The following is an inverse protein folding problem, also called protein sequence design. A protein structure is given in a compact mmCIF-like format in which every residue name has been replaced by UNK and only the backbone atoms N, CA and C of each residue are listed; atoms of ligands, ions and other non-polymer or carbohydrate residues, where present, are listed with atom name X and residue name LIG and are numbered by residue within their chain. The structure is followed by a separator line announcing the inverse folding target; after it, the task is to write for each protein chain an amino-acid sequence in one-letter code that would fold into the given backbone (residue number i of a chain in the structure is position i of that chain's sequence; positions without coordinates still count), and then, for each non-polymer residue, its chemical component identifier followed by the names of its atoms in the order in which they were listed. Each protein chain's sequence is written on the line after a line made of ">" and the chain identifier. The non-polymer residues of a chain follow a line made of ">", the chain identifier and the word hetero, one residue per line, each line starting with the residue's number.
data_IF_922001315985
#
_entry.id   IF_922001315985
#
_cell.length_a   1.000
_cell.length_b   1.000
_cell.length_c   1.000
_cell.angle_alpha   90.00
_cell.angle_beta   90.00
_cell.angle_gamma   90.00
#
_symmetry.space_group_name_H-M   'P 1'
#
loop_
_entity.id
_entity.type
_entity.pdbx_description
1 polymer ?
#
# COMPACT_ATOMS: atom_id res chain seq x y z
N UNK A 1 -3.05 -2.75 -12.22
CA UNK A 1 -2.93 -3.14 -11.40
C UNK A 1 -1.10 -3.86 -10.70
N UNK A 2 -0.74 -3.87 -10.29
CA UNK A 2 0.49 -4.34 -10.10
C UNK A 2 0.67 -5.73 -9.99
N UNK A 3 1.67 -6.38 -11.47
CA UNK A 3 1.93 -7.22 -11.91
C UNK A 3 2.49 -8.93 -10.50
N UNK A 4 2.76 -8.48 -9.55
CA UNK A 4 3.13 -9.48 -8.27
C UNK A 4 1.94 -9.34 -7.07
N UNK A 5 0.78 -8.74 -7.83
CA UNK A 5 -0.48 -9.57 -7.27
C UNK A 5 -0.89 -11.20 -7.52
N UNK A 6 -1.92 -11.10 -7.12
CA UNK A 6 -2.32 -12.78 -6.53
C UNK A 6 -3.07 -12.98 -8.18
N UNK A 7 -3.72 -11.89 -8.90
CA UNK A 7 -3.96 -12.17 -10.38
C UNK A 7 -3.09 -12.12 -11.42
N UNK A 8 -2.09 -11.16 -11.30
CA UNK A 8 -0.68 -10.65 -11.98
C UNK A 8 -0.26 -12.15 -12.90
N UNK A 9 0.54 -11.84 -14.12
CA UNK A 9 1.20 -12.85 -15.07
C UNK A 9 2.13 -12.70 -14.41
N UNK A 10 3.22 -14.21 -13.60
CA UNK A 10 4.18 -14.45 -13.03
C UNK A 10 5.33 -13.92 -13.96
N UNK A 11 4.66 -13.53 -15.76
CA UNK A 11 6.13 -13.62 -16.64
C UNK A 11 6.61 -12.48 -16.17
N UNK A 12 6.36 -11.27 -15.71
CA UNK A 12 6.81 -10.10 -14.99
C UNK A 12 8.08 -9.97 -14.60
N UNK A 13 8.57 -11.30 -13.56
CA UNK A 13 9.65 -11.35 -12.95
C UNK A 13 10.91 -11.79 -13.62
N UNK A 14 10.81 -12.14 -14.96
CA UNK A 14 11.55 -12.33 -15.73
C UNK A 14 12.55 -11.20 -16.44
N UNK A 15 11.85 -10.28 -16.50
CA UNK A 15 12.19 -8.77 -17.54
C UNK A 15 12.16 -7.75 -17.32
N UNK A 16 11.05 -7.36 -16.26
CA UNK A 16 11.18 -6.19 -15.96
C UNK A 16 11.44 -5.78 -14.59
N UNK A 17 11.56 -4.60 -14.64
CA UNK A 17 12.24 -3.66 -13.62
C UNK A 17 10.85 -3.49 -12.57
N UNK A 18 10.74 -3.62 -11.24
CA UNK A 18 9.36 -3.24 -10.37
C UNK A 18 9.08 -1.79 -10.16
N UNK A 19 10.16 -0.98 -10.70
CA UNK A 19 9.88 0.43 -10.29
C UNK A 19 9.36 1.64 -11.25
N UNK A 20 9.18 0.49 -12.52
CA UNK A 20 8.49 0.78 -13.69
C UNK A 20 7.10 0.19 -13.56
N UNK A 21 6.79 -0.81 -13.12
CA UNK A 21 5.72 -1.03 -12.65
C UNK A 21 4.77 0.00 -11.84
N UNK A 22 5.61 0.59 -10.74
CA UNK A 22 4.73 1.40 -9.73
C UNK A 22 4.95 3.09 -10.49
N UNK A 23 5.77 3.28 -11.72
CA UNK A 23 5.69 4.99 -12.35
C UNK A 23 4.29 3.99 -13.31
N UNK A 24 4.29 3.25 -14.02
CA UNK A 24 2.94 2.99 -14.87
C UNK A 24 1.88 2.94 -14.23
N UNK A 25 1.66 2.47 -12.99
CA UNK A 25 0.34 2.34 -11.70
C UNK A 25 0.02 4.58 -11.25
N UNK A 26 1.22 4.75 -11.06
CA UNK A 26 1.14 6.17 -11.14
C UNK A 26 0.10 7.15 -12.63
N UNK A 27 0.61 6.74 -13.43
CA UNK A 27 0.61 7.38 -14.77
C UNK A 27 -0.71 7.13 -14.94
N UNK A 28 -1.57 5.68 -14.50
CA UNK A 28 -2.54 5.19 -14.90
C UNK A 28 -3.70 6.16 -14.13
N UNK A 29 -4.08 6.97 -12.54
CA UNK A 29 -4.39 7.52 -12.02
C UNK A 29 -5.12 8.73 -12.86
N UNK A 30 -6.21 8.85 -12.86
CA UNK A 30 -6.96 9.93 -13.45
C UNK A 30 -7.07 11.08 -12.74
N UNK A 31 -6.07 12.10 -13.39
CA UNK A 31 -6.30 13.42 -12.61
C UNK A 31 -4.45 13.44 -11.36
N UNK A 32 -3.73 11.85 -11.69
CA UNK A 32 -2.93 11.66 -10.50
C UNK A 32 -3.22 11.36 -9.38
N UNK A 33 -2.06 10.41 -8.70
CA UNK A 33 -2.26 10.19 -7.52
C UNK A 33 -1.59 11.41 -6.00
N UNK A 34 -2.48 11.76 -5.74
CA UNK A 34 -2.15 12.66 -4.16
C UNK A 34 -1.32 12.02 -3.44
N UNK A 35 -1.54 10.94 -2.90
CA UNK A 35 -0.66 10.03 -2.03
C UNK A 35 -0.67 8.25 -2.53
N UNK A 36 0.35 8.11 -1.98
CA UNK A 36 0.48 6.35 -1.99
C UNK A 36 0.73 6.27 -0.80
N UNK A 37 0.22 4.82 -0.90
CA UNK A 37 0.33 3.67 0.16
C UNK A 37 0.86 2.02 -0.24
N UNK A 38 2.19 1.75 0.18
CA UNK A 38 3.08 0.52 -0.26
C UNK A 38 3.63 -0.13 1.07
N UNK A 39 3.58 -1.34 0.72
CA UNK A 39 3.46 -2.30 1.74
C UNK A 39 5.05 -3.12 1.02
N UNK A 40 5.62 -3.72 2.24
CA UNK A 40 7.08 -4.54 1.81
C UNK A 40 7.65 -4.01 0.98
N UNK A 41 7.39 -5.21 -0.02
CA UNK A 41 8.24 -5.47 -1.63
C UNK A 41 8.21 -4.75 -2.03
N UNK A 42 6.89 -3.84 -2.28
CA UNK A 42 6.90 -2.37 -3.28
C UNK A 42 6.92 -0.94 -2.26
N UNK A 43 7.85 -0.92 -1.11
CA UNK A 43 8.09 -0.06 -0.84
C UNK A 43 9.45 0.42 -1.26
N UNK A 44 10.80 -0.28 -1.81
CA UNK A 44 11.72 -0.26 -2.47
C UNK A 44 11.23 0.80 -3.72
N UNK A 45 11.06 -0.63 -4.97
CA UNK A 45 10.38 -0.01 -6.44
C UNK A 45 9.80 1.30 -5.98
N UNK A 46 8.76 1.67 -5.10
CA UNK A 46 8.05 2.66 -5.51
C UNK A 46 9.00 4.12 -4.67
N UNK A 47 10.23 3.73 -3.64
CA UNK A 47 10.65 4.80 -3.80
C UNK A 47 11.79 5.50 -4.88
N UNK A 48 12.31 4.35 -5.35
CA UNK A 48 12.96 4.66 -6.77
C UNK A 48 12.18 5.04 -7.50
N UNK A 49 10.79 4.84 -8.13
CA UNK A 49 9.92 5.17 -9.24
C UNK A 49 9.27 6.96 -8.45
N UNK A 50 9.99 7.20 -7.34
CA UNK A 50 8.96 8.61 -6.77
C UNK A 50 10.63 9.68 -6.96
N UNK A 51 11.83 8.95 -7.12
CA UNK A 51 13.05 9.52 -6.66
C UNK A 51 13.56 9.90 -8.70
N UNK A 52 13.14 8.82 -9.49
CA UNK A 52 13.22 8.89 -10.72
C UNK A 52 12.80 10.19 -11.60
N UNK A 53 11.28 10.34 -10.78
CA UNK A 53 10.14 11.53 -11.28
C UNK A 53 11.06 12.48 -10.77
N UNK A 54 11.88 12.79 -9.89
CA UNK A 54 12.05 14.22 -9.49
C UNK A 54 10.91 14.80 -8.50
N UNK A 55 11.41 15.96 -8.24
CA UNK A 55 10.26 16.83 -7.23
C UNK A 55 9.06 17.64 -8.12
N UNK A 56 8.14 17.18 -7.63
CA UNK A 56 6.91 18.08 -7.95
C UNK A 56 5.88 17.22 -9.14
N UNK A 57 6.41 16.09 -9.26
CA UNK A 57 5.63 15.22 -10.43
C UNK A 57 5.49 13.81 -9.76
N UNK A 58 4.13 13.66 -9.30
CA UNK A 58 3.85 12.71 -8.72
C UNK A 58 3.01 13.09 -7.30
N UNK A 59 2.95 11.89 -6.45
CA UNK A 59 2.80 12.40 -5.04
C UNK A 59 2.54 13.02 -4.22
N UNK A 60 1.73 14.14 -3.35
CA UNK A 60 2.29 15.10 -2.49
C UNK A 60 2.88 14.58 -0.92
N UNK A 61 2.57 12.80 -0.71
CA UNK A 61 2.89 12.40 0.37
C UNK A 61 3.07 10.73 -0.32
N UNK A 62 4.18 10.19 0.98
CA UNK A 62 4.07 8.44 0.76
C UNK A 62 4.05 7.81 2.34
N UNK A 63 3.34 6.88 2.21
CA UNK A 63 2.91 6.23 3.44
C UNK A 63 3.58 4.63 2.82
N UNK A 64 4.78 4.36 3.69
CA UNK A 64 5.88 3.21 3.30
C UNK A 64 5.52 1.98 4.79
N UNK A 65 4.91 0.86 4.55
CA UNK A 65 4.44 -0.07 6.13
C UNK A 65 5.20 -1.04 5.43
N UNK A 66 6.56 -1.65 6.33
CA UNK A 66 7.40 -2.74 6.59
C UNK A 66 8.70 -2.62 5.45
N UNK A 67 8.66 -1.21 4.82
CA UNK A 67 10.22 -1.70 4.67
C UNK A 67 11.52 -1.96 4.45
N UNK A 68 11.77 -2.96 3.43
CA UNK A 68 13.29 -3.35 3.75
C UNK A 68 14.49 -2.53 3.25
N UNK A 69 15.76 -2.21 3.90
CA UNK A 69 16.57 -0.87 3.87
C UNK A 69 17.84 -1.00 4.67
N UNK A 70 18.93 -1.16 3.70
CA UNK A 70 20.38 -1.08 4.13
C UNK A 70 21.04 0.42 3.76
N UNK A 71 21.47 0.82 4.44
CA UNK A 71 22.25 2.47 4.06
C UNK A 71 23.94 2.04 3.25
N UNK A 72 24.35 1.11 3.17
CA UNK A 72 25.68 0.58 2.85
C UNK A 72 25.25 -1.00 1.93
N UNK A 73 26.34 -1.05 1.30
CA UNK A 73 26.25 -2.05 0.49
C UNK A 73 26.85 -3.09 2.10
N UNK A 74 27.80 -3.16 2.77
CA UNK A 74 28.32 -3.34 3.45
C UNK A 74 27.58 -3.68 4.99
N UNK A 75 26.09 -3.74 4.95
CA UNK A 75 25.29 -3.89 5.94
C UNK A 75 24.74 -5.45 5.25
N UNK A 76 24.82 -5.74 4.53
CA UNK A 76 24.53 -7.26 4.11
C UNK A 76 25.10 -8.12 4.01
N UNK A 77 24.85 -9.49 4.89
CA UNK A 77 25.50 -10.59 5.01
C UNK A 77 24.89 -11.63 4.59
N UNK A 78 25.75 -12.76 4.75
CA UNK A 78 25.08 -14.02 3.90
C UNK A 78 24.41 -14.67 4.62
N UNK A 79 23.84 -14.55 6.14
CA UNK A 79 23.11 -14.45 6.83
C UNK A 79 21.54 -14.11 6.07
N UNK A 80 21.75 -12.91 6.18
CA UNK A 80 20.61 -12.10 5.67
C UNK A 80 19.54 -12.76 4.56
N UNK A 81 20.63 -13.50 3.28
CA UNK A 81 20.25 -13.80 2.17
C UNK A 81 19.79 -15.24 2.60
N UNK A 82 20.55 -16.02 3.92
CA UNK A 82 19.89 -17.46 3.75
C UNK A 82 19.06 -17.43 4.59
N UNK A 83 18.55 -16.12 5.57
CA UNK A 83 17.40 -16.18 6.51
C UNK A 83 16.27 -15.73 5.21
N UNK A 84 15.95 -15.01 4.35
CA UNK A 84 15.30 -14.72 3.35
C UNK A 84 14.89 -16.00 2.62
N UNK A 85 16.24 -16.37 1.91
CA UNK A 85 15.56 -17.31 1.17
C UNK A 85 14.75 -19.12 1.62
N UNK A 86 15.28 -19.16 2.80
CA UNK A 86 15.01 -19.69 3.67
C UNK A 86 13.48 -19.68 4.37
N UNK A 87 13.62 -18.76 4.91
CA UNK A 87 12.31 -18.21 5.26
C UNK A 87 11.14 -17.49 5.02
N UNK A 88 11.23 -17.35 3.46
CA UNK A 88 10.21 -16.41 2.49
C UNK A 88 8.94 -16.64 2.96
N UNK A 89 8.97 -17.83 3.01
CA UNK A 89 7.38 -18.97 3.10
C UNK A 89 6.55 -18.30 4.28
N UNK A 90 7.23 -17.98 5.65
CA UNK A 90 6.82 -17.48 6.66
C UNK A 90 6.11 -16.22 6.53
N UNK A 91 6.53 -15.43 5.52
CA UNK A 91 5.67 -14.18 5.45
C UNK A 91 4.83 -14.54 4.68
N UNK A 92 4.28 -15.19 4.18
CA UNK A 92 2.88 -15.85 3.46
C UNK A 92 2.58 -16.60 4.26
N UNK A 93 2.47 -17.41 5.15
CA UNK A 93 1.60 -17.61 5.89
C UNK A 93 1.51 -17.09 6.68
N UNK A 94 1.77 -16.59 7.73
CA UNK A 94 1.39 -14.70 8.24
C UNK A 94 0.44 -14.30 7.32
N UNK A 95 0.75 -13.60 6.08
CA UNK A 95 -0.27 -13.15 5.37
C UNK A 95 -1.53 -13.88 5.05
N UNK A 96 -1.59 -15.18 5.32
CA UNK A 96 -2.75 -15.78 5.12
C UNK A 96 -3.53 -16.18 6.53
N UNK A 97 -2.78 -16.01 7.63
CA UNK A 97 -3.18 -16.50 9.01
C UNK A 97 -3.96 -14.74 9.13
N UNK A 98 -3.20 -12.94 8.73
CA UNK A 98 -4.15 -12.16 8.81
C UNK A 98 -5.51 -12.12 8.19
N UNK A 99 -6.02 -12.73 6.84
CA UNK A 99 -6.62 -12.79 6.11
C UNK A 99 -7.27 -13.47 6.41
N UNK A 100 -7.13 -14.63 6.51
CA UNK A 100 -8.05 -15.63 6.95
C UNK A 100 -8.62 -16.04 8.72
N UNK A 101 -7.63 -15.43 9.54
CA UNK A 101 -7.86 -15.46 10.65
C UNK A 101 -7.28 -17.03 10.80
N UNK A 102 -9.08 -17.71 11.68
CA UNK A 102 -8.70 -19.21 12.11
C UNK A 102 -9.59 -19.90 11.31
N UNK A 103 -10.18 -19.39 10.09
CA UNK A 103 -10.56 -20.34 9.31
C UNK A 103 -10.05 -21.36 8.95
N UNK A 104 -8.93 -21.36 8.56
CA UNK A 104 -7.50 -22.29 8.40
C UNK A 104 -7.04 -23.19 9.30
N UNK A 105 -6.89 -24.05 9.10
CA UNK A 105 -6.35 -25.45 9.85
C UNK A 105 -4.61 -24.77 9.69
N UNK A 106 -4.27 -24.70 10.82
CA UNK A 106 -2.49 -24.42 10.98
C UNK A 106 -1.70 -25.07 9.91
N UNK A 107 -1.78 -26.45 9.39
CA UNK A 107 -1.24 -27.40 8.52
C UNK A 107 -2.00 -27.18 7.25
N UNK A 108 -3.14 -26.83 6.34
CA UNK A 108 -3.38 -26.45 5.68
C UNK A 108 -2.99 -25.01 5.04
N UNK A 109 -2.85 -24.23 6.18
CA UNK A 109 -2.33 -22.92 5.75
C UNK A 109 -1.13 -22.61 5.67
N UNK A 110 0.01 -23.40 5.80
CA UNK A 110 1.59 -23.59 6.08
C UNK A 110 1.76 -24.47 4.29
N UNK A 111 0.60 -25.42 3.83
CA UNK A 111 0.79 -25.65 2.38
C UNK A 111 0.64 -24.74 1.98
N UNK A 112 -0.34 -24.05 1.44
CA UNK A 112 -1.24 -23.23 1.13
C UNK A 112 0.40 -21.52 0.76
N UNK A 113 0.96 -21.89 2.32
CA UNK A 113 2.05 -20.40 1.78
C UNK A 113 3.51 -21.26 1.20
N UNK A 114 3.33 -22.39 1.33
CA UNK A 114 4.46 -23.14 -0.10
C UNK A 114 3.96 -23.14 -1.12
N UNK A 115 2.58 -23.23 -1.43
CA UNK A 115 2.22 -23.63 -2.57
C UNK A 115 2.11 -21.72 -3.49
N UNK A 116 2.13 -20.67 -2.67
CA UNK A 116 2.10 -19.64 -2.86
C UNK A 116 3.84 -18.70 -3.12
N UNK A 117 4.38 -19.21 -2.35
CA UNK A 117 5.60 -19.28 -2.66
C UNK A 117 6.54 -20.34 -3.86
N UNK A 118 6.02 -21.10 -4.15
CA UNK A 118 6.07 -21.80 -5.32
C UNK A 118 5.46 -21.19 -6.83
N UNK A 119 4.91 -20.32 -6.36
CA UNK A 119 4.14 -19.50 -8.00
C UNK A 119 5.06 -18.23 -7.92
N UNK A 120 5.15 -17.74 -6.68
CA UNK A 120 6.63 -16.46 -6.93
C UNK A 120 7.70 -17.57 -7.61
N UNK A 121 8.07 -18.49 -7.28
CA UNK A 121 9.21 -18.87 -7.59
C UNK A 121 10.09 -17.85 -7.77
N UNK A 122 11.66 -18.67 -8.20
CA UNK A 122 12.97 -17.77 -8.18
C UNK A 122 13.08 -17.20 -8.77
N UNK A 123 12.37 -16.51 -9.61
CA UNK A 123 12.68 -15.11 -10.56
C UNK A 123 11.91 -14.06 -9.42
N UNK A 124 10.44 -14.13 -8.62
CA UNK A 124 9.88 -13.67 -7.93
C UNK A 124 10.60 -13.39 -6.91
N UNK A 125 11.16 -14.03 -6.08
CA UNK A 125 12.53 -13.91 -5.07
C UNK A 125 13.39 -12.80 -5.54
N UNK A 126 14.16 -13.35 -7.04
CA UNK A 126 15.20 -13.26 -7.03
C UNK A 126 14.87 -11.29 -6.96
N UNK A 127 13.52 -10.90 -7.94
CA UNK A 127 12.85 -9.03 -7.82
C UNK A 127 12.87 -9.14 -6.64
N UNK A 128 12.39 -9.63 -5.34
CA UNK A 128 12.91 -9.37 -4.19
C UNK A 128 13.67 -8.58 -3.76
N UNK A 129 14.61 -9.86 -3.53
CA UNK A 129 15.74 -9.50 -2.75
C UNK A 129 17.41 -8.99 -3.23
N UNK A 130 16.62 -8.31 -5.51
CA UNK A 130 17.45 -7.54 -5.95
C UNK A 130 16.87 -5.99 -5.39
N UNK A 131 15.61 -5.70 -5.51
CA UNK A 131 14.89 -4.80 -4.67
C UNK A 131 15.40 -4.28 -3.14
N UNK A 132 15.67 -5.16 -2.13
CA UNK A 132 16.31 -5.20 -1.38
C UNK A 132 17.82 -4.76 -1.32
N UNK A 133 18.62 -5.42 -2.07
CA UNK A 133 20.23 -4.84 -2.35
C UNK A 133 19.86 -4.14 -3.23
N UNK A 134 19.30 -2.91 -3.47
CA UNK A 134 19.20 -1.98 -4.39
C UNK A 134 18.88 -0.88 -3.22
N UNK A 135 18.35 -0.77 -1.94
CA UNK A 135 17.86 0.05 -1.16
C UNK A 135 19.49 1.20 -1.22
N UNK A 136 20.38 0.32 -0.63
CA UNK A 136 21.79 1.65 -0.24
C UNK A 136 21.67 2.55 -1.63
N UNK A 137 21.28 2.15 -3.11
CA UNK A 137 21.49 3.09 -3.87
C UNK A 137 20.65 3.59 -4.28
N UNK A 138 19.46 3.78 -3.74
CA UNK A 138 18.02 4.68 -3.85
C UNK A 138 18.48 5.99 -3.60
N UNK A 139 18.15 6.56 -4.61
CA UNK A 139 18.21 8.41 -3.84
C UNK A 139 17.05 9.16 -3.42
N UNK A 140 16.91 8.18 -1.83
CA UNK A 140 16.02 8.49 -0.80
C UNK A 140 15.90 9.91 -0.37
N UNK A 141 17.29 10.08 -0.92
CA UNK A 141 17.87 11.48 -0.21
C UNK A 141 17.44 13.24 -1.57
N UNK A 142 16.75 12.44 -2.65
CA UNK A 142 16.55 13.46 -3.16
C UNK A 142 14.74 13.51 -3.26
N UNK A 143 14.08 12.59 -2.69
CA UNK A 143 12.47 13.02 -2.32
C UNK A 143 12.25 14.21 -1.41
N UNK A 144 11.59 14.84 -1.89
CA UNK A 144 11.09 16.15 -1.51
C UNK A 144 9.35 16.10 -1.09
N UNK A 145 9.34 15.09 -0.44
CA UNK A 145 7.68 14.92 -0.17
C UNK A 145 7.86 14.46 0.93
N UNK A 146 6.73 15.01 2.16
CA UNK A 146 6.55 13.75 3.57
C UNK A 146 6.33 12.96 3.37
N UNK A 147 7.00 11.52 3.73
CA UNK A 147 7.06 10.51 4.08
C UNK A 147 7.14 9.73 5.48
N UNK A 148 5.58 9.17 5.83
CA UNK A 148 5.48 8.03 6.79
C UNK A 148 5.86 6.60 6.59
N UNK A 149 6.90 5.98 6.98
CA UNK A 149 7.45 5.08 7.46
C UNK A 149 7.08 4.04 9.07
N UNK A 150 6.42 3.46 8.64
CA UNK A 150 5.70 2.31 9.60
C UNK A 150 6.09 0.94 9.85
N UNK A 151 6.65 0.56 11.01
CA UNK A 151 6.91 -0.93 11.14
C UNK A 151 6.18 -1.21 12.38
N UNK A 152 6.22 -2.87 12.95
CA UNK A 152 5.88 -3.72 13.71
C UNK A 152 6.89 -3.66 14.97
N UNK A 153 6.53 -3.98 15.86
CA UNK A 153 7.69 -4.19 17.08
C UNK A 153 8.13 -5.69 16.98
N UNK A 154 6.73 -6.79 16.80
CA UNK A 154 7.16 -8.31 15.99
C UNK A 154 7.27 -8.55 14.80
N UNK A 155 7.25 -7.76 14.16
CA UNK A 155 7.93 -7.94 12.55
C UNK A 155 9.26 -8.44 12.23
N UNK A 156 8.99 -10.07 11.87
CA UNK A 156 10.19 -11.17 11.38
C UNK A 156 10.21 -10.89 10.42
N UNK A 157 9.76 -10.23 9.45
CA UNK A 157 9.62 -10.24 7.68
C UNK A 157 10.77 -9.10 7.68
N UNK A 158 10.03 -7.78 7.94
CA UNK A 158 11.07 -6.60 7.59
C UNK A 158 11.35 -5.76 9.23
N UNK A 159 13.35 -6.29 9.49
CA UNK A 159 13.24 -5.90 10.86
C UNK A 159 13.08 -4.05 11.14
N UNK A 160 12.41 -3.83 12.12
CA UNK A 160 11.92 -2.80 12.68
C UNK A 160 13.01 -1.62 12.39
N UNK A 161 14.63 -2.18 12.25
CA UNK A 161 15.59 -0.98 12.38
C UNK A 161 15.99 -0.90 10.89
N UNK A 162 15.62 -1.35 10.03
CA UNK A 162 15.30 -1.17 8.67
C UNK A 162 14.74 0.34 8.25
N UNK A 163 13.24 0.07 8.59
CA UNK A 163 12.34 1.35 8.42
C UNK A 163 12.65 2.16 9.16
N UNK A 164 13.51 2.12 10.59
CA UNK A 164 14.17 3.34 11.23
C UNK A 164 14.72 4.04 10.50
N UNK A 165 16.13 3.15 9.56
CA UNK A 165 17.11 3.84 8.94
C UNK A 165 16.23 4.51 7.69
N UNK A 166 15.33 4.04 6.88
CA UNK A 166 15.23 4.48 5.61
C UNK A 166 14.51 5.88 6.41
N UNK A 167 13.56 5.98 7.51
CA UNK A 167 12.94 7.38 7.64
C UNK A 167 14.35 7.96 8.82
N UNK A 168 15.02 7.66 9.15
CA UNK A 168 16.22 8.62 9.00
C UNK A 168 17.28 9.01 7.82
N UNK A 169 17.12 8.60 6.49
CA UNK A 169 17.66 8.96 5.26
C UNK A 169 16.66 9.59 4.32
N UNK A 170 15.27 9.88 4.73
CA UNK A 170 14.65 10.71 3.91
C UNK A 170 14.75 12.15 4.53
N UNK A 171 14.52 12.68 3.76
CA UNK A 171 14.64 14.41 3.98
C UNK A 171 13.68 15.00 5.17
N UNK A 172 12.41 14.34 4.91
CA UNK A 172 11.12 14.58 5.24
C UNK A 172 10.36 13.41 5.96
N UNK A 173 11.12 12.72 6.79
CA UNK A 173 10.84 11.16 7.31
C UNK A 173 9.89 11.72 8.44
N UNK A 174 9.19 10.50 8.57
CA UNK A 174 8.66 10.09 10.06
C UNK A 174 8.31 8.88 10.04
N UNK A 175 8.50 8.54 11.10
CA UNK A 175 8.91 7.00 11.99
C UNK A 175 7.92 6.44 12.98
N UNK A 176 6.84 5.57 13.01
CA UNK A 176 6.04 5.23 13.73
C UNK A 176 6.40 3.47 13.96
N UNK A 177 6.45 3.43 15.19
CA UNK A 177 6.65 1.97 15.56
C UNK A 177 5.49 1.34 16.24
N UNK A 178 4.94 0.49 16.10
CA UNK A 178 3.58 -0.38 16.32
C UNK A 178 4.31 -1.45 17.47
N UNK A 179 3.59 -1.16 18.80
CA UNK A 179 4.51 -2.12 19.66
C UNK A 179 2.99 -3.12 19.25
N UNK A 180 3.14 -4.56 19.94
CA UNK A 180 2.86 -5.73 19.63
C UNK A 180 2.26 -5.86 17.79
N UNK A 181 2.74 -5.09 17.19
CA UNK A 181 2.45 -5.38 15.86
C UNK A 181 3.51 -6.08 14.85
N UNK A 182 3.10 -7.26 14.34
CA UNK A 182 3.84 -7.77 12.87
C UNK A 182 3.64 -7.52 11.71
N UNK A 183 4.29 -7.89 10.64
CA UNK A 183 4.39 -7.22 9.55
C UNK A 183 3.47 -6.45 8.70
N UNK A 184 1.96 -6.73 9.11
CA UNK A 184 0.86 -6.35 8.01
C UNK A 184 0.23 -5.43 8.98
N UNK A 185 1.27 -4.33 9.66
CA UNK A 185 0.41 -3.14 10.20
C UNK A 185 -0.65 -2.64 10.11
N UNK A 186 -1.29 -2.58 8.78
CA UNK A 186 -2.81 -2.34 8.57
C UNK A 186 -3.98 -2.94 8.42
N UNK A 187 -3.36 -3.79 9.00
CA UNK A 187 -4.79 -5.33 8.64
C UNK A 187 -4.74 -5.38 10.58
N UNK A 188 -3.56 -5.52 11.59
CA UNK A 188 -3.23 -6.37 12.36
C UNK A 188 -4.00 -4.91 13.07
N UNK A 189 -3.18 -4.10 13.62
CA UNK A 189 -4.11 -2.29 13.80
C UNK A 189 -4.17 -1.31 13.35
N UNK A 190 -5.76 -1.76 12.17
CA UNK A 190 -6.02 -0.91 11.35
C UNK A 190 -6.59 0.87 11.85
N UNK A 191 -6.95 1.01 13.51
CA UNK A 191 -7.54 2.31 13.96
C UNK A 191 -6.29 2.91 14.22
N UNK A 192 -4.82 2.06 14.11
CA UNK A 192 -3.99 3.16 14.99
C UNK A 192 -2.98 3.52 13.76
N UNK A 193 -3.65 2.54 12.53
CA UNK A 193 -2.61 2.59 10.92
C UNK A 193 -3.29 3.87 10.38
N UNK A 194 -4.62 3.77 10.61
CA UNK A 194 -5.71 5.27 10.05
C UNK A 194 -5.15 6.17 10.68
N UNK A 195 -5.05 6.53 11.96
CA UNK A 195 -4.60 7.56 12.66
C UNK A 195 -3.23 7.98 12.38
N UNK A 196 -2.48 7.16 11.76
CA UNK A 196 -0.91 7.62 12.00
C UNK A 196 -1.21 8.37 10.13
N UNK A 197 -1.86 7.82 8.97
CA UNK A 197 -1.77 8.18 8.22
C UNK A 197 -2.77 9.49 7.93
N UNK A 198 -3.73 9.69 8.79
CA UNK A 198 -4.93 11.04 9.12
C UNK A 198 -3.79 11.83 9.59
N UNK A 199 -2.72 11.88 10.12
CA UNK A 199 -1.94 12.58 11.04
C UNK A 199 -1.05 13.04 9.68
N UNK A 200 -0.24 12.59 9.09
CA UNK A 200 0.12 12.82 7.47
C UNK A 200 -0.43 14.02 7.25
N UNK A 201 -1.78 13.55 6.43
CA UNK A 201 -2.54 13.82 5.36
C UNK A 201 -2.98 15.08 6.15
N UNK A 202 -3.57 15.31 6.98
CA UNK A 202 -3.68 16.74 7.88
C UNK A 202 -2.47 17.66 7.61
N UNK A 203 -1.58 17.41 8.23
CA UNK A 203 0.19 17.93 7.92
C UNK A 203 -0.02 18.60 6.26
N UNK A 204 0.21 17.36 5.42
CA UNK A 204 0.37 17.60 4.34
C UNK A 204 -1.01 18.66 3.22
N UNK A 205 -2.35 18.83 3.79
CA UNK A 205 -3.63 19.59 3.32
C UNK A 205 -4.08 20.03 4.28
N UNK A 206 -3.62 20.43 5.38
CA UNK A 206 -4.02 21.15 6.38
C UNK A 206 -4.49 22.93 5.34
N UNK A 207 -3.29 23.31 4.75
CA UNK A 207 -3.59 24.18 3.85
C UNK A 207 -4.61 24.36 2.42
N UNK A 208 -5.29 23.34 2.18
CA UNK A 208 -6.49 22.90 0.96
C UNK A 208 -7.30 22.75 1.90
N UNK A 209 -8.21 24.11 2.43
CA UNK A 209 -9.57 24.50 2.78
C UNK A 209 -10.31 24.32 1.39
N UNK A 210 -11.38 22.93 1.44
CA UNK A 210 -12.33 23.12 0.29
C UNK A 210 -12.65 24.57 0.27
N UNK A 211 -12.63 24.82 -0.83
CA UNK A 211 -13.01 26.31 -1.47
C UNK A 211 -14.97 25.94 -1.32
N UNK A 212 -15.42 26.97 -0.27
CA UNK A 212 -16.89 26.66 -0.38
C UNK A 212 -17.62 27.29 -1.51
N UNK A 213 -17.77 26.68 -2.16
CA UNK A 213 -18.49 26.77 -3.74
C UNK A 213 -18.32 25.77 -4.95
N UNK A 214 -18.69 24.57 -4.12
CA UNK A 214 -18.97 23.88 -5.68
C UNK A 214 -20.30 23.11 -5.47
N UNK A 215 -21.04 23.36 -4.21
CA UNK A 215 -22.70 22.93 -4.22
C UNK A 215 -23.20 23.68 -5.53
N UNK A 216 -23.81 23.18 -6.28
CA UNK A 216 -25.03 23.57 -6.69
C UNK A 216 -26.47 24.09 -6.07
N UNK A 217 -26.45 24.98 -5.77
CA UNK A 217 -27.61 25.62 -4.25
C UNK A 217 -28.85 24.98 -5.25
N UNK A 218 -29.86 24.57 -4.17
CA UNK A 218 -31.15 24.54 -3.91
C UNK A 218 -31.74 25.35 -5.07
N UNK A 219 -31.88 24.52 -5.99
CA UNK A 219 -33.30 25.45 -7.23
C UNK A 219 -33.77 23.25 -7.33
N UNK A 220 -34.41 23.02 -6.57
CA UNK A 220 -34.97 21.42 -6.44
C UNK A 220 -36.60 21.18 -5.48
N UNK A 221 -36.21 22.47 -4.76
CA UNK A 221 -37.47 22.68 -4.25
C UNK A 221 -38.67 23.58 -4.51
N UNK A 222 -38.50 24.31 -5.45
CA UNK A 222 -39.85 25.25 -5.62
C UNK A 222 -40.84 24.49 -7.19
N UNK A 223 -39.79 23.57 -7.57
CA UNK A 223 -40.29 23.36 -9.35
C UNK A 223 -41.54 21.83 -8.79
N UNK A 224 -41.53 21.53 -7.73
CA UNK A 224 -42.47 20.47 -7.30
C UNK A 224 -43.83 20.67 -6.74
N UNK A 225 -44.21 21.90 -6.56
CA UNK A 225 -45.28 22.32 -5.53
C UNK A 225 -46.61 23.14 -6.70
N UNK A 226 -45.91 23.04 -8.10
CA UNK A 226 -47.40 23.36 -8.77
C UNK A 226 -48.31 22.54 -9.39
N UNK A 227 -47.84 21.09 -9.37
CA UNK A 227 -48.77 20.03 -9.96
C UNK A 227 -49.65 19.04 -9.14
N UNK A 228 -49.98 19.62 -8.04
CA UNK A 228 -50.72 18.20 -7.34
C UNK A 228 -51.67 19.18 -6.46
N UNK A 229 -53.02 19.14 -7.47
CA UNK A 229 -54.02 19.67 -7.12
C UNK A 229 -54.99 18.69 -7.79
N UNK A 230 -56.15 18.00 -6.69
CA UNK A 230 -57.17 17.70 -6.41
C UNK A 230 -58.06 16.93 -7.04
N UNK A 231 -58.47 15.32 -7.10
CA UNK A 231 -59.32 14.75 -6.30
C UNK A 231 -59.69 13.28 -6.15
N UNK A 232 -60.53 12.72 -5.50
CA UNK A 232 -60.31 11.41 -4.78
C UNK A 232 -61.37 10.02 -5.32
N UNK A 233 -60.84 8.89 -4.70
CA UNK A 233 -61.61 7.42 -4.68
C UNK A 233 -61.75 6.89 -5.87
N UNK A 234 -61.34 5.69 -5.16
CA UNK A 234 -61.57 3.99 -5.57
C UNK A 234 -62.96 3.71 -6.15
N UNK A 235 -63.26 2.34 -6.47
CA UNK A 235 -62.43 0.93 -6.33
C UNK A 235 -62.22 -0.07 -7.56
N UNK A 236 -62.03 -1.14 -7.22
CA UNK A 236 -61.92 -2.80 -7.80
C UNK A 236 -62.30 -2.88 -9.24
N UNK A 237 -61.13 -3.61 -10.23
CA UNK A 237 -61.18 -4.86 -10.03
C UNK A 237 -61.33 -5.93 -11.38
N UNK A 238 -61.46 -7.05 -11.72
CA UNK A 238 -59.99 -7.50 -12.73
C UNK A 238 -60.93 -7.82 -13.88
N UNK A 239 -60.06 -8.77 -15.00
CA UNK A 239 -60.35 -9.84 -16.03
C UNK A 239 -59.63 -9.45 -17.25
N UNK A 240 -58.49 -10.45 -17.65
CA UNK A 240 -58.46 -11.50 -18.37
C UNK A 240 -59.27 -11.27 -19.90
N UNK A 241 -57.31 -11.90 -20.80
CA UNK A 241 -57.53 -12.30 -22.10
C UNK A 241 -56.49 -12.78 -22.08
#
# INVERSE_FOLDING_TARGET
>A
MLPWSADGDPDWSLRDDPADHVEHALDSVPGGADVIVVHSFTAGPALEALARRGAGRGPRAAVVVAPFHRRTPGEFTWDDATYYLSGFHRILDEGLRISAGDRLAPQLRAAMALRVRDRIGPYGWQQFFGAYLRSPFLDVGALRLPVLVVAGTQDFAAPPDDARALAAALPDGRFRLFDGCGHFAMAEQPDRFADAVHGLLHEVFAGTSPHPSDHPSDQLSDELSEHLSVHPYAPYAPELT
#
